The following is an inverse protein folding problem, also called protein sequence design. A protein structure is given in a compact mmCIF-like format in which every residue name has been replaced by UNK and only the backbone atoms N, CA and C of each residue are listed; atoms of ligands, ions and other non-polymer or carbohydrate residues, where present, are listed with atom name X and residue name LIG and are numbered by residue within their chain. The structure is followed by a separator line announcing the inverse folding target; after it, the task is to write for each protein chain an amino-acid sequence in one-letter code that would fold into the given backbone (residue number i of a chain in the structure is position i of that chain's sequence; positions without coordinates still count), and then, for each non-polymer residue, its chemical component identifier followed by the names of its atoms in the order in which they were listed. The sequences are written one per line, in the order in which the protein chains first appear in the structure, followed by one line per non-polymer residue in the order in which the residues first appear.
data_IF_471556027837
#
_entry.id   IF_471556027837
#
_cell.length_a   1.000
_cell.length_b   1.000
_cell.length_c   1.000
_cell.angle_alpha   90.00
_cell.angle_beta   90.00
_cell.angle_gamma   90.00
#
_symmetry.space_group_name_H-M   'P 1'
#
loop_
_entity.id
_entity.type
_entity.pdbx_description
1 polymer ?
#
# COMPACT_ATOMS: atom_id res chain seq x y z
N UNK A 1 25.88 6.45 3.36
CA UNK A 1 26.10 4.63 3.67
C UNK A 1 25.50 3.60 3.21
N UNK A 2 25.68 2.53 2.64
CA UNK A 2 25.05 1.92 1.71
C UNK A 2 23.85 0.39 2.50
N UNK A 3 24.23 0.69 3.96
CA UNK A 3 24.39 -0.33 5.16
C UNK A 3 22.77 0.54 5.38
N UNK A 4 22.39 1.62 5.12
CA UNK A 4 20.79 2.04 5.44
C UNK A 4 19.40 1.64 4.56
N UNK A 5 18.39 1.76 5.75
CA UNK A 5 17.17 1.52 5.53
C UNK A 5 16.37 2.93 5.38
N UNK A 6 16.29 3.77 4.58
CA UNK A 6 15.38 4.74 4.27
C UNK A 6 14.01 4.49 4.47
N UNK A 7 13.13 5.05 5.72
CA UNK A 7 11.65 5.05 5.94
C UNK A 7 11.28 5.45 4.25
N UNK A 8 11.20 6.24 3.76
CA UNK A 8 10.66 6.97 3.11
C UNK A 8 11.09 6.70 1.45
N UNK A 9 12.14 6.14 1.37
CA UNK A 9 12.05 5.44 -0.29
C UNK A 9 11.57 4.01 -0.18
N UNK A 10 11.23 2.98 0.94
CA UNK A 10 10.49 1.95 0.94
C UNK A 10 9.17 2.51 0.89
N UNK A 11 8.34 3.74 1.55
CA UNK A 11 7.13 3.84 1.16
C UNK A 11 7.03 4.64 -0.35
N UNK A 12 7.65 5.24 -0.77
CA UNK A 12 7.58 5.46 -2.32
C UNK A 12 7.48 4.49 -2.83
N UNK A 13 8.61 3.29 -2.96
CA UNK A 13 8.50 1.93 -3.67
C UNK A 13 7.17 1.66 -3.34
N UNK A 14 6.12 1.64 -2.17
CA UNK A 14 5.04 0.77 -1.90
C UNK A 14 4.64 1.73 -2.39
N UNK A 15 4.29 2.73 -3.06
CA UNK A 15 3.28 3.92 -3.74
C UNK A 15 3.39 3.55 -4.90
N UNK A 16 4.65 3.32 -5.48
CA UNK A 16 4.72 3.11 -7.03
C UNK A 16 4.08 1.79 -7.28
N UNK A 17 4.15 0.98 -6.65
CA UNK A 17 3.77 -0.64 -6.79
C UNK A 17 2.13 -0.44 -6.53
N UNK A 18 1.42 0.19 -5.66
CA UNK A 18 -0.12 0.71 -5.65
C UNK A 18 -0.64 1.49 -7.28
N UNK A 19 0.23 2.22 -7.40
CA UNK A 19 0.27 2.93 -8.71
C UNK A 19 0.51 2.33 -10.37
N UNK A 20 0.85 1.22 -9.63
CA UNK A 20 1.41 -0.44 -10.93
C UNK A 20 -0.10 -0.80 -10.48
N UNK A 21 -0.78 -1.29 -10.02
CA UNK A 21 -1.87 -2.27 -9.54
C UNK A 21 -1.45 -3.10 -9.05
N UNK A 22 -0.20 -3.17 -8.43
CA UNK A 22 0.11 -4.44 -7.50
C UNK A 22 0.00 -4.11 -5.83
N UNK A 23 -1.00 -3.94 -5.61
CA UNK A 23 -1.52 -3.96 -4.17
C UNK A 23 -1.11 -4.66 -2.83
N UNK A 24 -0.59 -6.38 -3.47
CA UNK A 24 -0.50 -7.06 -2.53
C UNK A 24 1.29 -6.81 -2.19
N UNK A 25 1.89 -6.57 -3.42
CA UNK A 25 3.49 -6.67 -2.98
C UNK A 25 3.49 -4.77 -2.52
N UNK A 26 2.50 -4.10 -2.62
CA UNK A 26 2.41 -2.66 -1.60
C UNK A 26 2.29 -2.75 -0.46
N UNK A 27 1.23 -3.41 -0.29
CA UNK A 27 0.55 -3.87 1.36
C UNK A 27 1.56 -4.45 2.35
N UNK A 28 2.15 -5.26 1.78
CA UNK A 28 3.50 -6.16 2.19
C UNK A 28 4.60 -5.18 2.18
N UNK A 29 5.62 -3.95 1.47
CA UNK A 29 6.02 -3.21 2.13
C UNK A 29 6.07 -2.48 3.10
N UNK A 30 4.32 -1.69 2.43
CA UNK A 30 3.92 -0.19 3.44
C UNK A 30 3.96 -1.13 4.89
N UNK A 31 3.27 -2.32 5.04
CA UNK A 31 3.14 -2.95 6.44
C UNK A 31 4.49 -3.26 7.19
N UNK A 32 5.06 -3.85 6.39
CA UNK A 32 6.40 -4.11 7.14
C UNK A 32 7.31 -2.97 7.35
N UNK A 33 7.43 -1.87 6.28
CA UNK A 33 8.24 -0.80 7.01
C UNK A 33 7.16 0.00 8.52
N UNK A 34 6.22 0.12 8.03
CA UNK A 34 5.32 0.66 9.66
C UNK A 34 5.75 -0.08 10.69
N UNK A 35 5.53 -2.03 10.60
CA UNK A 35 6.43 -2.60 11.40
C UNK A 35 7.86 -2.34 11.95
N UNK A 36 8.48 -2.40 11.27
CA UNK A 36 9.88 -2.89 11.84
C UNK A 36 10.74 -1.20 12.34
N UNK A 37 9.70 0.63 11.49
CA UNK A 37 10.28 1.67 11.83
C UNK A 37 9.03 2.40 12.68
N UNK A 38 7.96 1.69 12.68
CA UNK A 38 7.25 2.13 14.77
C UNK A 38 6.96 1.19 15.74
N UNK A 39 7.01 -0.20 14.87
CA UNK A 39 6.79 -1.11 16.39
C UNK A 39 7.22 -1.43 16.90
N UNK A 40 8.28 -2.23 15.89
CA UNK A 40 9.38 -3.25 16.50
C UNK A 40 10.47 -3.32 16.47
N UNK A 41 11.15 -1.86 15.63
CA UNK A 41 12.83 -1.53 15.38
C UNK A 41 12.61 -0.75 16.43
N UNK A 42 14.39 -0.17 15.70
CA UNK A 42 14.59 1.03 16.29
C UNK A 42 13.61 2.20 17.57
N UNK A 43 12.14 1.98 17.04
CA UNK A 43 11.41 3.27 17.58
C UNK A 43 10.34 2.39 18.46
N UNK A 44 10.53 1.64 19.19
CA UNK A 44 9.04 0.45 19.45
C UNK A 44 8.28 2.14 20.28
N UNK A 45 7.14 1.36 20.44
CA UNK A 45 6.30 2.35 21.12
C UNK A 45 6.42 3.58 21.18
N UNK A 46 7.29 4.49 19.99
CA UNK A 46 7.08 5.92 19.99
C UNK A 46 5.85 6.07 18.65
N UNK A 47 5.18 7.23 18.64
CA UNK A 47 4.35 8.09 17.83
C UNK A 47 4.81 8.12 16.64
N UNK A 48 6.39 8.46 16.20
CA UNK A 48 7.31 8.84 15.61
C UNK A 48 7.96 7.76 14.94
N UNK A 49 7.49 8.06 13.22
CA UNK A 49 8.01 7.11 12.20
C UNK A 49 9.74 7.42 12.48
N UNK A 50 10.60 6.55 12.76
CA UNK A 50 12.12 6.55 12.16
C UNK A 50 12.16 6.85 10.76
N UNK A 51 12.70 8.23 10.31
CA UNK A 51 13.54 8.32 8.81
C UNK A 51 14.61 6.90 8.40
N UNK A 52 15.14 7.19 9.05
CA UNK A 52 16.36 6.10 8.93
C UNK A 52 16.90 5.37 9.20
N UNK A 53 17.32 3.92 9.26
CA UNK A 53 18.23 3.01 10.56
C UNK A 53 19.55 2.24 9.60
N UNK A 54 20.70 2.93 10.15
CA UNK A 54 21.50 2.10 9.89
C UNK A 54 21.95 0.99 10.60
N UNK A 55 22.11 0.00 9.72
CA UNK A 55 21.85 -1.42 10.69
C UNK A 55 23.06 -1.78 10.80
N UNK A 56 24.41 -1.49 10.25
CA UNK A 56 25.78 -1.60 10.94
C UNK A 56 26.25 -0.86 12.08
N UNK A 57 25.25 0.10 12.42
CA UNK A 57 25.78 0.57 13.63
C UNK A 57 24.59 1.09 14.52
N UNK A 58 23.13 0.49 14.31
CA UNK A 58 21.91 0.03 15.36
C UNK A 58 21.37 1.55 15.65
N UNK A 59 22.02 2.33 14.34
CA UNK A 59 21.86 4.08 14.75
C UNK A 59 20.44 4.34 14.21
N UNK A 60 19.77 5.11 14.70
CA UNK A 60 18.38 5.67 13.96
C UNK A 60 18.26 7.14 14.45
N UNK A 61 17.57 7.58 13.31
CA UNK A 61 17.47 9.28 12.67
C UNK A 61 16.03 9.33 12.84
N UNK A 62 15.63 10.51 13.38
CA UNK A 62 13.95 10.76 13.45
C UNK A 62 13.75 11.77 13.29
N UNK A 63 14.43 12.91 12.83
CA UNK A 63 14.85 13.89 12.82
C UNK A 63 13.90 14.69 11.23
N UNK A 64 13.69 13.85 10.45
CA UNK A 64 13.69 14.02 9.26
C UNK A 64 11.88 13.52 8.83
N UNK A 65 11.28 14.77 8.20
CA UNK A 65 9.56 14.72 8.26
C UNK A 65 8.69 14.07 6.80
N UNK A 66 9.84 13.50 6.29
CA UNK A 66 10.02 13.15 4.99
C UNK A 66 8.92 11.63 5.19
N UNK A 67 9.47 11.01 5.70
CA UNK A 67 8.68 9.29 6.24
C UNK A 67 7.35 9.74 6.70
N UNK A 68 7.01 10.51 7.12
CA UNK A 68 5.73 10.58 7.83
C UNK A 68 5.02 11.00 6.87
N UNK A 69 5.55 12.12 6.12
CA UNK A 69 4.65 13.05 4.96
C UNK A 69 4.35 11.52 3.60
N UNK A 70 4.94 10.62 3.17
CA UNK A 70 4.97 10.03 2.28
C UNK A 70 4.52 8.60 2.82
N UNK A 71 4.40 8.35 4.00
CA UNK A 71 3.30 7.46 4.73
C UNK A 71 1.71 7.68 4.69
N UNK A 72 1.91 9.09 4.99
CA UNK A 72 0.16 9.57 5.04
C UNK A 72 -0.23 9.60 3.53
N UNK A 73 1.21 9.99 2.69
CA UNK A 73 0.36 9.81 1.46
C UNK A 73 0.06 8.27 0.88
N UNK A 74 1.17 7.49 1.16
CA UNK A 74 0.92 6.11 0.26
C UNK A 74 -0.57 5.43 1.33
N UNK A 75 -0.82 5.57 2.14
CA UNK A 75 -1.80 5.47 3.24
C UNK A 75 -3.06 5.61 2.39
N UNK A 76 -3.12 7.18 1.77
CA UNK A 76 -4.45 7.48 1.60
C UNK A 76 -4.32 7.31 -0.23
N UNK A 77 -3.60 7.38 -0.82
CA UNK A 77 -3.65 7.34 -2.20
C UNK A 77 -3.34 6.43 -2.72
N UNK A 78 -2.32 5.37 -1.83
CA UNK A 78 -2.26 4.16 -2.33
C UNK A 78 -2.98 2.55 -1.72
N UNK A 79 -3.08 2.58 -0.34
CA UNK A 79 -3.81 1.62 -0.10
C UNK A 79 -5.28 2.30 0.24
N UNK A 80 -5.92 3.32 0.13
CA UNK A 80 -7.55 3.70 0.25
C UNK A 80 -7.51 4.00 -1.32
N UNK A 81 -6.95 4.49 -2.04
CA UNK A 81 -6.61 5.08 -3.56
C UNK A 81 -7.64 6.42 -3.45
N UNK A 82 -7.71 7.25 -2.68
CA UNK A 82 -8.01 8.55 -2.74
C UNK A 82 -7.38 9.47 -3.70
N UNK A 83 -7.77 10.03 -5.02
CA UNK A 83 -6.91 10.51 -6.21
C UNK A 83 -7.94 11.79 -6.19
N UNK A 84 -8.07 13.22 -5.57
CA UNK A 84 -8.89 14.23 -6.17
C UNK A 84 -8.05 14.46 -6.95
N UNK A 85 -9.12 15.09 -8.50
CA UNK A 85 -8.82 15.86 -9.57
C UNK A 85 -9.82 16.86 -10.15
N UNK A 86 -9.65 17.70 -8.76
CA UNK A 86 -10.88 18.85 -8.38
C UNK A 86 -10.43 19.70 -9.81
N UNK A 87 -9.57 20.16 -10.40
CA UNK A 87 -9.32 20.68 -11.69
C UNK A 87 -10.39 19.76 -12.72
N UNK A 88 -10.29 18.51 -12.81
CA UNK A 88 -10.93 17.60 -13.42
C UNK A 88 -12.85 17.57 -13.19
N UNK A 89 -12.78 17.83 -12.26
CA UNK A 89 -14.29 17.86 -11.53
C UNK A 89 -14.18 16.69 -10.99
N UNK A 90 -13.77 15.82 -11.00
CA UNK A 90 -13.61 14.35 -10.50
C UNK A 90 -12.55 13.83 -8.98
N UNK A 91 -13.00 12.71 -8.56
CA UNK A 91 -12.16 11.82 -7.68
C UNK A 91 -12.23 10.60 -8.10
N UNK A 92 -10.88 10.42 -8.42
CA UNK A 92 -10.76 8.57 -8.90
C UNK A 92 -10.61 8.02 -6.98
N UNK A 93 -11.10 7.07 -6.93
CA UNK A 93 -10.95 6.19 -5.81
C UNK A 93 -10.74 4.96 -6.47
N UNK A 94 -9.10 4.16 -5.93
CA UNK A 94 -8.94 3.11 -6.52
C UNK A 94 -8.26 2.45 -5.25
N UNK A 95 -8.76 1.39 -4.68
CA UNK A 95 -8.36 0.66 -3.52
C UNK A 95 -7.27 0.07 -3.84
N UNK A 96 -6.96 -0.33 -2.94
CA UNK A 96 -5.43 -1.07 -3.21
C UNK A 96 -5.16 -2.10 -1.91
N UNK A 97 -6.82 -2.22 -1.13
CA UNK A 97 -7.23 -2.95 -0.46
C UNK A 97 -6.84 -4.72 -0.93
N UNK A 98 -5.77 -5.41 0.68
CA UNK A 98 -5.81 -6.67 0.34
C UNK A 98 -6.87 -7.80 0.32
N UNK A 99 -6.77 -8.95 -0.62
CA UNK A 99 -7.98 -10.02 -1.23
C UNK A 99 -8.92 -10.59 0.24
N UNK A 100 -7.81 -10.63 1.14
CA UNK A 100 -8.54 -11.12 2.64
C UNK A 100 -9.10 -9.88 3.67
N UNK A 101 -8.86 -8.71 2.88
CA UNK A 101 -9.94 -7.37 3.73
C UNK A 101 -11.30 -7.76 3.76
N UNK A 102 -12.06 -7.97 4.56
CA UNK A 102 -13.47 -7.89 4.38
C UNK A 102 -14.57 -6.51 4.09
N UNK A 103 -13.44 -5.24 5.00
CA UNK A 103 -13.58 -4.15 5.37
C UNK A 103 -12.62 -3.40 5.51
N UNK A 104 -13.00 -2.33 5.39
CA UNK A 104 -12.16 -0.88 5.69
C UNK A 104 -12.80 0.65 5.80
N UNK A 105 -12.10 1.70 6.11
CA UNK A 105 -13.02 2.19 6.35
C UNK A 105 -11.60 3.52 6.62
N UNK A 106 -12.17 5.12 5.92
CA UNK A 106 -11.39 6.14 5.88
C UNK A 106 -12.13 7.38 6.72
N UNK A 107 -11.55 7.96 7.23
CA UNK A 107 -12.43 9.34 7.35
C UNK A 107 -11.01 10.66 6.93
N UNK A 108 -11.86 11.66 6.29
CA UNK A 108 -10.86 12.82 6.02
C UNK A 108 -11.56 14.27 6.06
N UNK A 109 -10.66 15.48 6.34
CA UNK A 109 -11.99 16.32 6.36
C UNK A 109 -12.70 16.68 5.04
N UNK A 110 -12.03 15.86 3.85
CA UNK A 110 -12.88 15.68 2.60
C UNK A 110 -13.41 15.15 2.06
N UNK A 111 -12.80 13.48 2.34
CA UNK A 111 -13.80 12.60 2.12
C UNK A 111 -13.80 11.65 3.26
N UNK A 112 -14.91 10.82 3.05
CA UNK A 112 -14.78 9.23 4.05
C UNK A 112 -15.62 8.20 2.94
N UNK A 113 -14.97 6.84 3.22
CA UNK A 113 -15.67 6.50 3.10
C UNK A 113 -15.11 5.12 3.37
N UNK A 114 -16.39 3.56 3.67
CA UNK A 114 -16.50 2.25 4.16
C UNK A 114 -16.49 1.26 2.72
N UNK A 115 -15.68 0.70 3.00
CA UNK A 115 -15.57 -0.56 1.85
C UNK A 115 -16.13 -1.73 2.75
N UNK A 116 -17.20 -2.57 2.08
CA UNK A 116 -17.16 -4.35 2.56
C UNK A 116 -17.24 -4.85 1.88
N UNK A 117 -16.56 -5.78 1.49
CA UNK A 117 -17.10 -7.68 1.18
C UNK A 117 -17.61 -8.37 1.51
N UNK A 118 -18.48 -9.14 0.74
CA UNK A 118 -19.49 -9.99 1.02
C UNK A 118 -20.17 -10.87 -0.16
N UNK A 119 -20.55 -12.05 -0.20
CA UNK A 119 -21.36 -12.60 -1.25
C UNK A 119 -20.52 -11.83 -2.50
N UNK A 120 -19.47 -12.18 -2.70
CA UNK A 120 -18.68 -11.86 -3.98
C UNK A 120 -19.16 -10.32 -4.63
N UNK A 121 -19.32 -9.24 -3.82
CA UNK A 121 -19.45 -8.17 -3.78
C UNK A 121 -19.00 -7.06 -3.17
N UNK A 122 -18.08 -6.35 -3.81
CA UNK A 122 -17.25 -5.08 -2.75
C UNK A 122 -18.13 -3.68 -3.31
N UNK A 123 -18.56 -3.34 -1.84
CA UNK A 123 -19.57 -2.03 -1.82
C UNK A 123 -18.88 -1.09 -1.09
N UNK A 124 -18.71 0.42 -1.30
CA UNK A 124 -18.27 1.26 -1.04
C UNK A 124 -19.34 2.33 -0.84
N UNK A 125 -19.86 2.71 0.39
CA UNK A 125 -20.42 3.95 0.79
C UNK A 125 -19.69 5.08 1.03
N UNK A 126 -19.88 6.36 0.14
CA UNK A 126 -18.87 7.28 -0.12
C UNK A 126 -19.44 8.50 0.52
N UNK A 127 -19.25 9.45 1.46
CA UNK A 127 -19.15 10.50 1.79
C UNK A 127 -18.33 11.98 1.48
N UNK A 128 -18.83 12.87 0.44
CA UNK A 128 -17.49 13.80 0.69
C UNK A 128 -18.16 15.37 0.86
N UNK A 129 -17.57 15.69 1.47
CA UNK A 129 -17.35 17.34 1.90
C UNK A 129 -16.62 18.32 1.29
N UNK A 130 -16.08 18.69 -0.40
CA UNK A 130 -15.74 18.92 -1.31
C UNK A 130 -16.24 20.23 -1.43
N UNK A 131 -16.35 21.79 -1.30
CA UNK A 131 -16.97 22.86 -1.21
C UNK A 131 -17.58 22.70 -2.55
N UNK A 132 -17.26 21.90 -3.74
CA UNK A 132 -18.23 21.33 -4.78
C UNK A 132 -17.98 20.03 -5.12
N UNK A 133 -19.37 19.35 -4.51
CA UNK A 133 -19.12 17.65 -4.91
C UNK A 133 -18.51 17.55 -6.24
N UNK A 134 -17.52 16.37 -6.04
CA UNK A 134 -16.92 16.00 -7.02
C UNK A 134 -17.15 14.61 -7.72
N UNK A 135 -17.28 14.44 -9.60
CA UNK A 135 -17.97 12.98 -9.87
C UNK A 135 -17.33 12.21 -9.33
N UNK A 136 -17.35 11.04 -8.70
CA UNK A 136 -16.53 9.95 -8.56
C UNK A 136 -16.53 8.67 -9.09
N UNK A 137 -15.29 8.37 -9.13
CA UNK A 137 -14.67 7.37 -10.26
C UNK A 137 -14.42 6.24 -9.47
N UNK A 138 -15.01 5.29 -9.40
CA UNK A 138 -14.43 4.12 -8.86
C UNK A 138 -14.05 2.79 -9.74
N UNK A 139 -12.15 3.29 -9.49
CA UNK A 139 -11.36 2.43 -10.36
C UNK A 139 -11.23 1.35 -9.60
N UNK A 140 -11.14 0.18 -10.66
CA UNK A 140 -10.99 -1.56 -9.88
C UNK A 140 -10.34 -2.30 -10.60
N UNK A 141 -8.99 -2.55 -9.37
CA UNK A 141 -7.81 -3.03 -10.37
C UNK A 141 -8.29 -4.68 -10.82
N UNK A 142 -8.34 -4.82 -11.87
CA UNK A 142 -8.30 -6.14 -12.84
C UNK A 142 -7.44 -7.45 -12.70
N UNK A 143 -6.17 -6.55 -12.34
CA UNK A 143 -4.93 -7.37 -12.16
C UNK A 143 -3.84 -7.35 -13.67
N UNK A 144 -2.75 -7.61 -13.95
CA UNK A 144 -2.27 -6.92 -14.97
C UNK A 144 -1.95 -5.66 -15.65
N UNK A 145 -1.80 -4.95 -14.32
CA UNK A 145 -2.12 -3.21 -14.80
C UNK A 145 -3.28 -2.76 -15.56
N UNK A 146 -4.84 -3.49 -15.74
CA UNK A 146 -5.93 -3.46 -16.12
C UNK A 146 -6.81 -2.94 -15.12
N UNK A 147 -7.56 -1.75 -15.50
CA UNK A 147 -8.42 -1.43 -14.60
C UNK A 147 -9.71 -1.13 -15.75
N UNK A 148 -11.09 -1.07 -14.84
CA UNK A 148 -12.59 -0.90 -15.26
C UNK A 148 -12.83 0.27 -14.15
N UNK A 149 -13.34 1.02 -14.73
CA UNK A 149 -13.34 2.54 -14.18
C UNK A 149 -15.40 2.41 -14.16
N UNK A 150 -15.80 2.56 -13.31
CA UNK A 150 -17.17 2.99 -12.90
C UNK A 150 -17.22 4.13 -12.05
N UNK A 151 -18.49 4.75 -13.03
CA UNK A 151 -18.54 6.29 -12.68
C UNK A 151 -20.20 6.73 -11.83
N UNK A 152 -19.65 6.72 -10.88
CA UNK A 152 -20.44 7.51 -9.99
C UNK A 152 -20.89 8.99 -10.22
N UNK A 153 -21.62 9.71 -9.29
CA UNK A 153 -22.26 11.07 -9.37
C UNK A 153 -21.34 11.86 -8.43
N UNK A 154 -21.58 13.10 -8.85
CA UNK A 154 -21.17 14.45 -8.37
C UNK A 154 -21.98 15.12 -7.09
N UNK A 155 -22.41 13.71 -6.28
CA UNK A 155 -22.92 14.09 -4.78
C UNK A 155 -22.86 13.47 -3.63
N UNK A 156 -23.26 14.56 -2.62
CA UNK A 156 -22.25 14.41 -1.29
C UNK A 156 -22.27 13.27 -0.40
N UNK A 157 -23.55 12.16 -0.92
CA UNK A 157 -23.39 11.17 -0.50
C UNK A 157 -23.79 10.18 -1.53
N UNK A 158 -23.24 8.62 -1.85
CA UNK A 158 -23.58 7.76 -2.86
C UNK A 158 -23.35 6.44 -2.27
N UNK A 159 -23.83 5.29 -2.91
CA UNK A 159 -22.94 3.98 -2.28
C UNK A 159 -22.70 3.42 -3.91
N UNK A 160 -21.72 2.68 -4.15
CA UNK A 160 -21.61 1.99 -5.20
C UNK A 160 -21.03 0.68 -5.14
N UNK A 161 -21.43 -0.29 -5.68
CA UNK A 161 -21.33 -1.66 -5.68
C UNK A 161 -20.61 -2.23 -6.47
N UNK A 162 -19.92 -3.18 -7.21
CA UNK A 162 -19.36 -3.96 -8.01
C UNK A 162 -19.28 -5.32 -7.36
N UNK A 163 -19.02 -6.21 -8.84
CA UNK A 163 -18.73 -7.45 -7.82
C UNK A 163 -16.83 -7.10 -7.94
N UNK A 164 -16.70 -8.38 -6.84
CA UNK A 164 -15.52 -8.99 -6.52
C UNK A 164 -14.09 -8.97 -7.21
N UNK A 165 -13.37 -8.60 -7.98
CA UNK A 165 -11.95 -8.88 -8.81
C UNK A 165 -11.86 -10.62 -8.67
N UNK A 166 -12.28 -11.48 -9.16
CA UNK A 166 -11.79 -13.23 -9.15
C UNK A 166 -10.58 -13.11 -8.95
N UNK A 167 -9.54 -12.53 -9.93
CA UNK A 167 -8.32 -12.37 -9.83
C UNK A 167 -7.69 -11.15 -9.64
N UNK A 168 -6.81 -11.17 -8.37
CA UNK A 168 -4.99 -10.47 -8.72
C UNK A 168 -4.22 -11.26 -9.13
N UNK A 169 -3.45 -10.87 -9.93
CA UNK A 169 -2.07 -11.65 -10.02
C UNK A 169 -1.60 -12.08 -8.94
N UNK A 170 -1.61 -13.41 -8.42
CA UNK A 170 -0.91 -13.91 -7.40
C UNK A 170 0.73 -13.36 -7.29
N UNK A 171 1.53 -12.83 -6.62
CA UNK A 171 2.66 -12.45 -7.04
C UNK A 171 3.64 -13.72 -7.35
N UNK A 172 4.17 -13.72 -8.57
CA UNK A 172 5.65 -14.36 -8.81
C UNK A 172 6.15 -14.67 -7.95
N UNK A 173 6.05 -15.43 -6.95
CA UNK A 173 7.18 -16.07 -6.00
C UNK A 173 8.22 -16.80 -6.59
N UNK A 174 9.19 -15.55 -6.57
CA UNK A 174 10.77 -15.71 -7.03
C UNK A 174 11.22 -16.46 -5.67
N UNK A 175 10.73 -17.87 -6.27
CA UNK A 175 11.72 -19.10 -4.85
C UNK A 175 13.33 -18.62 -5.76
N UNK A 176 13.84 -17.96 -4.56
CA UNK A 176 15.46 -18.23 -4.91
C UNK A 176 15.50 -19.66 -4.63
N UNK A 177 15.99 -20.34 -5.40
CA UNK A 177 16.59 -21.30 -5.41
C UNK A 177 17.82 -21.62 -4.86
N UNK A 178 18.07 -21.78 -3.11
CA UNK A 178 18.46 -21.73 -2.33
C UNK A 178 19.66 -23.00 -2.61
N UNK A 179 20.59 -22.80 -2.88
CA UNK A 179 22.01 -22.90 -2.99
C UNK A 179 22.51 -23.67 -2.26
N UNK A 180 21.95 -24.40 -1.75
CA UNK A 180 22.74 -25.34 -0.97
C UNK A 180 23.99 -25.95 -1.30
N UNK A 181 24.90 -25.11 -2.02
CA UNK A 181 26.31 -26.12 -2.33
C UNK A 181 26.72 -26.97 -1.30
N UNK A 182 26.16 -28.34 -1.68
CA UNK A 182 27.64 -28.87 -1.51
C UNK A 182 28.76 -28.98 -2.14
N UNK A 183 29.57 -28.52 -0.84
CA UNK A 183 30.97 -28.76 -1.50
C UNK A 183 31.65 -30.06 -0.83
N UNK A 184 31.97 -31.00 -2.11
CA UNK A 184 32.25 -32.40 -2.15
C UNK A 184 33.89 -32.57 -0.93
N UNK A 185 33.92 -32.52 0.18
CA UNK A 185 34.97 -32.95 0.67
C UNK A 185 35.65 -33.54 0.04
N UNK A 186 36.83 -33.37 -1.03
CA UNK A 186 37.52 -34.57 -1.51
C UNK A 186 38.92 -34.85 -0.52
N UNK A 187 38.39 -36.29 0.59
CA UNK A 187 39.10 -36.52 1.26
C UNK A 187 40.41 -37.56 0.27
N UNK A 188 41.40 -37.13 0.10
CA UNK A 188 42.95 -37.98 -0.48
C UNK A 188 43.64 -37.61 0.46
N UNK A 189 43.41 -38.96 1.43
CA UNK A 189 44.57 -39.14 2.26
C UNK A 189 45.88 -39.74 1.69
N UNK A 190 47.16 -39.81 2.44
CA UNK A 190 48.10 -40.72 2.57
C UNK A 190 49.52 -40.54 1.84
N UNK A 191 50.37 -40.33 2.15
CA UNK A 191 51.64 -41.09 2.39
C UNK A 191 52.85 -39.59 2.20
#
# INVERSE_FOLDING_TARGET
SINNVAAAEVMHTALAYYEAGRADEAYRLMKGNILDQMYYGASPGNFGQISYYDAARGECYRDFGDCIGISARTLLQGLFGIIPQALDGKCIIRPGFPMEWDSASVKTPYLEYKFTRRDGKDCYEITQHFRQPLKIVLRQNLGNGQYRDIEGNAETHQVMEIATPTHRDSPHVIRYASHTGDSPHDSTGAQ
#
